data_IF_437652341945
#
_entry.id   IF_437652341945
#
_cell.length_a   1.000
_cell.length_b   1.000
_cell.length_c   1.000
_cell.angle_alpha   90.00
_cell.angle_beta   90.00
_cell.angle_gamma   90.00
#
_symmetry.space_group_name_H-M   'P 1'
#
loop_
_entity.id
_entity.type
_entity.pdbx_description
1 polymer ?
#
# COMPACT_ATOMS: atom_id res chain seq x y z
N UNK A 1 -63.87 47.86 -8.29
CA UNK A 1 -64.01 46.15 -8.09
C UNK A 1 -62.30 45.88 -8.00
N UNK A 2 -62.04 45.86 -6.83
CA UNK A 2 -60.53 45.93 -6.10
C UNK A 2 -60.60 44.25 -6.67
N UNK A 3 -59.27 43.68 -7.22
CA UNK A 3 -58.26 42.64 -7.24
C UNK A 3 -57.27 42.81 -6.48
N UNK A 4 -57.60 41.39 -5.18
CA UNK A 4 -56.91 41.12 -4.49
C UNK A 4 -55.52 40.35 -4.80
N UNK A 5 -54.29 40.71 -5.03
CA UNK A 5 -53.26 39.98 -5.33
C UNK A 5 -52.63 39.59 -4.48
N UNK A 6 -52.81 38.07 -4.33
CA UNK A 6 -52.26 37.55 -3.53
C UNK A 6 -51.32 37.13 -4.39
N UNK A 7 -49.98 38.22 -3.15
CA UNK A 7 -49.03 38.24 -3.43
C UNK A 7 -48.05 36.76 -2.41
N UNK A 8 -48.07 35.90 -3.45
CA UNK A 8 -47.44 34.74 -3.21
C UNK A 8 -46.04 35.20 -2.60
N UNK A 9 -45.80 35.13 -1.27
CA UNK A 9 -43.86 35.27 -0.73
C UNK A 9 -43.41 34.21 -1.32
N UNK A 10 -42.85 34.14 -2.68
CA UNK A 10 -41.39 33.55 -2.87
C UNK A 10 -40.55 33.07 -1.90
N UNK A 11 -40.13 33.87 -0.70
CA UNK A 11 -39.09 33.44 0.20
C UNK A 11 -39.94 32.39 1.23
N UNK A 12 -41.23 32.00 1.30
CA UNK A 12 -41.74 31.64 2.02
C UNK A 12 -41.66 30.30 1.21
N UNK A 13 -42.00 30.07 -0.12
CA UNK A 13 -42.18 28.56 -0.98
C UNK A 13 -40.40 28.35 -0.91
N UNK A 14 -39.55 29.35 -0.90
CA UNK A 14 -38.35 28.57 -1.09
C UNK A 14 -38.10 28.22 -0.05
N UNK A 15 -38.31 28.84 1.44
CA UNK A 15 -38.04 28.19 2.89
C UNK A 15 -38.67 26.75 3.10
N UNK A 16 -40.02 26.66 2.69
CA UNK A 16 -40.38 25.52 2.70
C UNK A 16 -39.79 24.39 1.86
N UNK A 17 -40.07 24.40 0.61
CA UNK A 17 -38.95 23.27 -0.75
C UNK A 17 -38.28 23.13 -0.12
N UNK A 18 -37.19 24.33 0.12
CA UNK A 18 -35.45 23.92 0.27
C UNK A 18 -35.45 23.71 1.63
N UNK A 19 -36.25 23.28 3.01
CA UNK A 19 -36.19 23.25 3.86
C UNK A 19 -36.58 21.64 4.18
N UNK A 20 -37.67 21.16 3.13
CA UNK A 20 -38.16 19.66 2.61
C UNK A 20 -37.03 18.75 1.82
N UNK A 21 -36.49 19.56 0.94
CA UNK A 21 -35.45 19.03 -0.01
C UNK A 21 -34.28 18.61 0.44
N UNK A 22 -33.63 18.73 1.80
CA UNK A 22 -32.65 18.60 2.90
C UNK A 22 -32.75 17.70 3.65
N UNK A 23 -34.29 17.26 4.24
CA UNK A 23 -34.78 16.24 4.80
C UNK A 23 -34.73 14.97 4.34
N UNK A 24 -34.82 14.74 2.74
CA UNK A 24 -34.70 13.78 2.08
C UNK A 24 -33.29 13.63 1.42
N UNK A 25 -32.50 14.34 1.67
CA UNK A 25 -30.61 13.51 1.24
C UNK A 25 -30.21 13.46 2.21
N UNK A 26 -30.94 13.55 4.01
CA UNK A 26 -30.05 12.95 4.84
C UNK A 26 -30.83 11.32 5.42
N UNK A 27 -31.58 11.40 4.37
CA UNK A 27 -32.04 9.54 4.64
C UNK A 27 -30.64 9.00 4.38
N UNK A 28 -30.39 7.80 5.78
CA UNK A 28 -29.47 7.25 5.88
C UNK A 28 -29.64 6.17 4.48
N UNK A 29 -28.92 6.67 3.79
CA UNK A 29 -28.82 5.35 2.42
C UNK A 29 -28.92 3.75 3.58
N UNK A 30 -29.49 3.30 3.58
CA UNK A 30 -29.58 2.34 4.68
C UNK A 30 -29.08 0.85 3.46
N UNK A 31 -29.03 0.95 2.28
CA UNK A 31 -28.01 0.10 1.53
C UNK A 31 -26.47 0.62 1.11
N UNK A 32 -26.48 1.51 1.25
CA UNK A 32 -24.87 2.41 0.97
C UNK A 32 -24.69 2.67 2.39
N UNK A 33 -23.62 1.49 3.06
CA UNK A 33 -23.14 0.88 3.91
C UNK A 33 -21.55 2.26 3.86
N UNK A 34 -21.86 3.59 3.99
CA UNK A 34 -20.83 4.45 4.03
C UNK A 34 -19.49 3.78 4.87
N UNK A 35 -19.93 3.08 5.71
CA UNK A 35 -18.58 2.37 6.49
C UNK A 35 -19.24 0.38 6.70
N UNK A 36 -18.47 0.04 5.55
CA UNK A 36 -18.11 -1.72 5.36
C UNK A 36 -17.22 -1.48 6.22
N UNK A 37 -16.77 -1.83 7.36
CA UNK A 37 -15.81 -1.80 8.22
C UNK A 37 -15.14 -3.44 7.73
N UNK A 38 -13.62 -2.97 7.24
CA UNK A 38 -13.19 -3.97 6.71
C UNK A 38 -12.69 -5.09 7.74
N UNK A 39 -12.69 -6.66 7.48
CA UNK A 39 -12.62 -7.08 8.52
C UNK A 39 -11.23 -7.29 9.43
N UNK A 40 -11.04 -7.10 10.69
CA UNK A 40 -10.01 -6.87 11.68
C UNK A 40 -8.82 -7.93 11.10
N UNK A 41 -9.07 -8.74 10.36
CA UNK A 41 -7.94 -9.60 9.65
C UNK A 41 -7.47 -9.06 8.72
N UNK A 42 -8.65 -8.40 7.78
CA UNK A 42 -8.06 -7.71 6.31
C UNK A 42 -6.97 -6.20 6.44
N UNK A 43 -6.92 -5.87 7.69
CA UNK A 43 -6.66 -4.36 8.33
C UNK A 43 -5.42 -4.67 9.05
N UNK A 44 -5.42 -6.30 9.94
CA UNK A 44 -4.24 -6.44 10.61
C UNK A 44 -3.04 -6.24 10.16
N UNK A 45 -2.45 -6.45 9.14
CA UNK A 45 -1.02 -6.00 8.59
C UNK A 45 -0.80 -4.71 8.81
N UNK A 46 -1.95 -3.62 8.57
CA UNK A 46 -1.49 -2.41 8.75
C UNK A 46 -1.28 -1.71 10.26
N UNK A 47 -1.69 -2.61 11.55
CA UNK A 47 -1.65 -2.46 12.96
C UNK A 47 0.20 -2.53 12.83
N UNK A 48 1.19 -2.72 12.37
CA UNK A 48 2.33 -3.00 11.93
C UNK A 48 3.17 -4.07 12.76
N UNK A 49 4.43 -4.11 12.52
CA UNK A 49 4.57 -5.87 13.30
C UNK A 49 5.23 -5.79 14.83
N UNK A 50 4.53 -5.11 15.40
CA UNK A 50 4.57 -4.75 16.73
C UNK A 50 6.02 -4.84 17.90
N UNK A 51 6.12 -5.42 18.92
CA UNK A 51 7.01 -5.73 19.63
C UNK A 51 8.19 -6.99 19.05
N UNK A 52 8.29 -7.26 17.22
CA UNK A 52 9.15 -7.81 16.98
C UNK A 52 10.60 -7.61 17.16
N UNK A 53 11.51 -8.60 17.70
CA UNK A 53 12.88 -8.14 18.90
C UNK A 53 13.96 -8.34 17.16
N UNK A 54 13.60 -9.10 16.21
CA UNK A 54 14.79 -8.85 14.80
C UNK A 54 14.50 -7.63 14.51
N UNK A 55 15.12 -6.77 14.66
CA UNK A 55 15.22 -5.54 13.25
C UNK A 55 14.74 -5.44 12.32
N UNK A 56 15.54 -6.73 11.52
CA UNK A 56 14.92 -7.20 9.98
C UNK A 56 13.85 -7.83 9.88
N UNK A 57 13.28 -8.45 10.80
CA UNK A 57 11.79 -8.63 10.81
C UNK A 57 11.22 -7.61 10.70
N UNK A 58 11.48 -6.74 11.70
CA UNK A 58 10.50 -5.43 11.76
C UNK A 58 10.18 -4.89 10.82
N UNK A 59 11.62 -4.64 10.41
CA UNK A 59 11.33 -3.72 9.00
C UNK A 59 10.45 -4.53 7.68
N UNK A 60 11.10 -5.76 7.88
CA UNK A 60 10.25 -6.91 6.82
C UNK A 60 8.88 -6.30 7.04
N UNK A 61 8.11 -6.68 8.28
CA UNK A 61 6.75 -6.30 8.56
C UNK A 61 6.20 -5.11 7.88
N UNK A 62 6.26 -4.42 7.89
CA UNK A 62 6.34 -2.93 6.86
C UNK A 62 6.70 -3.00 5.74
N UNK A 63 8.29 -3.89 5.20
CA UNK A 63 7.94 -3.65 3.47
C UNK A 63 7.10 -4.95 2.75
N UNK A 64 6.54 -5.83 3.50
CA UNK A 64 5.95 -6.49 2.89
C UNK A 64 4.57 -5.89 2.17
N UNK A 65 4.15 -4.80 3.03
CA UNK A 65 2.88 -3.92 2.79
C UNK A 65 3.00 -3.37 0.93
N UNK A 66 4.24 -3.61 0.70
CA UNK A 66 4.28 -2.44 -0.43
C UNK A 66 3.50 -2.80 -1.35
N UNK A 67 3.00 -2.24 -2.25
CA UNK A 67 2.64 -2.16 -3.55
C UNK A 67 3.25 -3.36 -4.53
N UNK A 68 2.65 -4.07 -5.07
CA UNK A 68 2.42 -5.35 -5.84
C UNK A 68 1.53 -5.23 -6.77
N UNK A 69 2.20 -5.34 -8.35
CA UNK A 69 1.36 -6.31 -9.66
C UNK A 69 0.66 -7.45 -9.47
N UNK A 70 -1.09 -7.14 -9.14
CA UNK A 70 -2.08 -8.17 -8.92
C UNK A 70 -1.79 -8.55 -7.70
N UNK A 71 -0.78 -7.61 -6.62
CA UNK A 71 -0.96 -7.90 -5.34
C UNK A 71 -0.54 -9.41 -5.13
N UNK A 72 0.57 -10.26 -6.20
CA UNK A 72 1.13 -11.33 -5.95
C UNK A 72 2.08 -11.61 -5.04
N UNK A 73 2.58 -10.96 -4.49
CA UNK A 73 3.93 -10.38 -3.50
C UNK A 73 4.72 -11.17 -3.86
N UNK A 74 5.42 -11.29 -4.66
CA UNK A 74 6.60 -11.90 -5.21
C UNK A 74 7.87 -12.02 -4.94
N UNK A 75 8.07 -12.04 -3.61
CA UNK A 75 8.90 -11.29 -2.70
C UNK A 75 9.57 -12.60 -1.94
N UNK A 76 10.61 -13.24 -1.84
CA UNK A 76 11.13 -14.09 -1.07
C UNK A 76 12.57 -13.62 -0.81
N UNK A 77 12.59 -14.05 1.04
CA UNK A 77 13.50 -12.92 1.65
C UNK A 77 14.56 -14.36 1.91
N UNK A 78 15.87 -14.16 2.30
CA UNK A 78 16.69 -14.72 3.09
C UNK A 78 17.67 -13.94 4.17
N UNK A 79 17.33 -14.51 5.48
CA UNK A 79 17.85 -13.45 6.88
C UNK A 79 18.75 -15.10 7.17
N UNK A 80 19.40 -15.58 6.46
CA UNK A 80 19.80 -16.58 6.59
C UNK A 80 21.74 -16.52 7.27
N UNK A 81 22.14 -15.17 7.09
CA UNK A 81 23.13 -14.67 7.18
C UNK A 81 22.80 -13.36 8.54
N UNK A 82 23.82 -12.93 9.58
CA UNK A 82 23.58 -12.23 10.21
C UNK A 82 23.63 -10.69 9.57
N UNK A 83 22.66 -9.52 10.05
CA UNK A 83 23.06 -8.02 9.08
C UNK A 83 22.53 -7.90 7.91
N UNK A 84 22.15 -9.35 7.46
CA UNK A 84 21.97 -9.41 5.93
C UNK A 84 20.88 -9.60 5.42
N UNK A 85 20.00 -9.11 4.45
CA UNK A 85 18.47 -8.83 4.19
C UNK A 85 18.72 -9.80 2.33
N UNK A 86 18.83 -10.86 2.02
CA UNK A 86 18.67 -11.36 0.38
C UNK A 86 17.04 -11.41 -0.04
N UNK A 87 17.18 -10.51 -0.90
CA UNK A 87 15.77 -10.54 -1.52
C UNK A 87 15.75 -10.95 -2.83
N UNK A 88 14.76 -12.05 -3.20
CA UNK A 88 14.81 -12.63 -4.67
C UNK A 88 13.28 -12.78 -4.97
N UNK A 89 13.35 -12.30 -6.41
CA UNK A 89 11.77 -12.79 -6.77
C UNK A 89 11.20 -14.16 -6.66
N UNK A 90 10.03 -14.50 -6.55
CA UNK A 90 9.18 -15.14 -6.08
C UNK A 90 8.90 -16.15 -7.90
N UNK A 91 9.56 -16.43 -8.54
CA UNK A 91 9.60 -17.28 -9.60
C UNK A 91 8.09 -18.18 -9.88
N UNK A 92 7.85 -18.74 -8.89
CA UNK A 92 6.27 -19.61 -9.13
C UNK A 92 5.14 -18.63 -8.49
N UNK A 93 5.34 -16.99 -8.60
CA UNK A 93 4.32 -16.25 -8.86
C UNK A 93 4.53 -15.09 -9.81
N UNK A 94 4.95 -15.73 -10.75
CA UNK A 94 4.51 -15.06 -12.16
C UNK A 94 3.49 -14.59 -12.83
N UNK A 95 3.89 -13.95 -13.68
CA UNK A 95 2.78 -13.42 -14.74
C UNK A 95 2.87 -13.32 -16.27
N UNK A 96 2.70 -14.60 -16.74
CA UNK A 96 3.84 -15.17 -18.03
C UNK A 96 2.76 -14.53 -19.17
N UNK A 97 1.41 -14.06 -19.11
CA UNK A 97 0.71 -13.91 -19.91
C UNK A 97 0.65 -12.23 -19.74
N UNK A 98 0.67 -11.71 -18.82
CA UNK A 98 0.36 -10.04 -18.72
C UNK A 98 1.40 -9.34 -18.17
N UNK A 99 2.79 -9.83 -18.06
CA UNK A 99 4.37 -9.22 -17.57
C UNK A 99 4.91 -10.28 -18.06
N UNK A 100 5.45 -10.42 -18.99
CA UNK A 100 6.05 -12.00 -20.01
C UNK A 100 7.66 -11.64 -19.68
N UNK A 101 8.01 -10.20 -19.42
CA UNK A 101 9.38 -9.85 -19.82
C UNK A 101 9.54 -9.45 -17.85
N UNK A 102 8.77 -9.78 -17.14
CA UNK A 102 8.71 -9.69 -15.59
C UNK A 102 9.23 -8.32 -15.44
N UNK A 103 8.79 -7.22 -15.86
CA UNK A 103 8.85 -5.69 -16.15
C UNK A 103 8.56 -5.37 -14.79
N UNK A 104 6.90 -5.71 -14.71
CA UNK A 104 6.11 -5.43 -13.43
C UNK A 104 6.21 -5.95 -12.29
N UNK A 105 6.63 -6.99 -12.47
CA UNK A 105 7.25 -7.81 -11.05
C UNK A 105 8.49 -7.38 -10.33
N UNK A 106 9.57 -6.61 -11.50
CA UNK A 106 10.67 -6.55 -10.55
C UNK A 106 10.51 -4.92 -10.95
N UNK A 107 9.59 -4.01 -11.17
CA UNK A 107 9.44 -2.61 -10.42
C UNK A 107 8.83 -2.79 -9.44
N UNK A 108 7.71 -4.28 -9.06
CA UNK A 108 7.09 -4.20 -7.22
C UNK A 108 8.54 -4.69 -6.34
N UNK A 109 9.42 -5.53 -7.05
CA UNK A 109 10.69 -5.35 -6.11
C UNK A 109 10.99 -3.90 -5.62
N UNK A 110 11.18 -3.36 -6.36
CA UNK A 110 11.80 -1.99 -6.25
C UNK A 110 10.67 -1.12 -5.13
N UNK A 111 9.79 -1.39 -4.72
CA UNK A 111 8.77 -0.54 -4.03
C UNK A 111 8.92 -1.72 -2.80
N UNK A 112 9.30 -2.86 -2.85
CA UNK A 112 9.36 -3.09 -1.45
C UNK A 112 10.72 -2.52 -0.85
N UNK A 113 11.52 -2.51 -1.63
CA UNK A 113 13.43 -2.05 -1.25
C UNK A 113 13.07 -0.92 -0.69
N UNK A 114 12.08 0.79 -1.20
CA UNK A 114 12.02 1.63 -0.58
C UNK A 114 10.90 1.31 0.60
N UNK A 115 9.80 0.81 1.25
CA UNK A 115 9.15 0.68 1.92
C UNK A 115 10.48 -0.19 3.23
N UNK A 116 11.14 -0.99 3.36
CA UNK A 116 12.59 -1.26 3.44
C UNK A 116 13.21 -0.48 4.20
N UNK A 117 13.44 0.50 3.22
CA UNK A 117 14.48 1.83 3.72
C UNK A 117 13.71 3.04 4.41
N UNK A 118 12.79 2.88 4.07
CA UNK A 118 12.06 3.95 4.84
C UNK A 118 11.48 3.42 6.37
N UNK A 119 11.23 1.98 6.72
CA UNK A 119 11.44 1.60 7.46
C UNK A 119 12.30 1.55 8.20
N UNK A 120 13.90 1.07 7.39
CA UNK A 120 14.87 0.74 8.27
C UNK A 120 15.26 2.43 9.06
N UNK A 121 14.86 3.17 8.35
CA UNK A 121 14.94 4.96 9.15
C UNK A 121 14.40 5.03 10.07
N UNK A 122 13.54 4.62 10.49
CA UNK A 122 12.48 4.45 11.59
C UNK A 122 13.20 3.91 12.68
N UNK A 123 13.69 3.16 12.49
CA UNK A 123 14.92 2.50 13.49
C UNK A 123 16.44 2.70 13.84
N UNK A 124 16.65 4.19 12.77
CA UNK A 124 18.50 4.80 13.12
C UNK A 124 19.61 4.00 12.08
N UNK A 125 18.53 3.61 11.54
CA UNK A 125 19.25 2.31 10.15
C UNK A 125 19.34 2.92 8.86
N UNK A 126 20.30 2.85 8.22
CA UNK A 126 20.56 3.16 6.78
C UNK A 126 20.14 1.81 6.02
N UNK A 127 19.66 1.49 5.28
CA UNK A 127 19.76 0.52 3.96
C UNK A 127 21.05 0.83 3.20
N UNK A 128 22.21 -0.24 3.04
CA UNK A 128 22.69 -0.38 2.46
C UNK A 128 22.50 -1.27 1.03
N UNK A 129 21.97 -0.77 0.27
CA UNK A 129 20.97 -1.70 -0.82
C UNK A 129 22.04 -1.60 -2.04
N UNK A 130 22.18 -3.01 -2.13
CA UNK A 130 23.39 -3.66 -3.56
C UNK A 130 22.22 -3.96 -4.06
N UNK A 131 21.65 -3.46 -5.92
CA UNK A 131 21.06 -4.37 -6.44
C UNK A 131 21.79 -4.92 -7.53
N UNK A 132 21.45 -6.09 -7.43
CA UNK A 132 21.80 -6.96 -8.10
C UNK A 132 23.10 -7.88 -8.27
N UNK A 133 23.45 -8.08 -6.94
CA UNK A 133 24.46 -8.48 -6.43
C UNK A 133 25.50 -9.52 -7.35
N UNK A 134 24.82 -10.34 -7.66
CA UNK A 134 25.02 -11.63 -8.76
C UNK A 134 24.86 -11.22 -10.07
N UNK A 135 24.44 -9.90 -10.87
CA UNK A 135 24.63 -9.74 -12.31
C UNK A 135 23.15 -9.28 -12.24
N UNK A 136 23.17 -8.44 -13.22
CA UNK A 136 21.88 -8.29 -13.77
C UNK A 136 21.30 -9.05 -14.18
N UNK A 137 19.91 -9.08 -13.80
CA UNK A 137 18.93 -10.47 -14.81
C UNK A 137 19.15 -9.81 -16.92
N UNK A 138 19.04 -11.09 -17.47
CA UNK A 138 18.67 -10.93 -18.50
C UNK A 138 17.44 -10.25 -18.88
N UNK A 139 17.19 -9.76 -20.30
CA UNK A 139 15.99 -9.16 -20.70
C UNK A 139 14.57 -9.44 -20.52
N UNK A 140 14.95 -11.09 -20.65
CA UNK A 140 13.86 -11.88 -21.21
C UNK A 140 12.98 -12.49 -19.88
N UNK A 141 14.21 -12.84 -18.92
CA UNK A 141 13.55 -13.97 -17.80
C UNK A 141 14.10 -13.57 -16.68
N UNK A 142 13.52 -13.45 -15.63
CA UNK A 142 14.01 -13.27 -14.51
C UNK A 142 14.40 -14.72 -13.17
N UNK A 143 15.65 -15.10 -13.03
CA UNK A 143 16.17 -16.17 -12.33
C UNK A 143 16.09 -16.50 -11.04
N UNK A 144 16.79 -17.38 -10.50
CA UNK A 144 17.28 -17.63 -9.06
C UNK A 144 18.12 -16.66 -8.57
N UNK A 145 18.51 -16.09 -9.50
CA UNK A 145 19.41 -14.78 -8.27
C UNK A 145 18.81 -13.58 -7.75
N UNK A 146 19.54 -13.44 -6.46
CA UNK A 146 18.86 -12.27 -5.69
C UNK A 146 18.20 -10.57 -6.75
N UNK A 147 17.54 -10.33 -6.26
CA UNK A 147 17.20 -9.34 -6.81
C UNK A 147 17.97 -8.05 -6.16
N UNK A 148 18.03 -8.15 -5.08
CA UNK A 148 19.17 -7.36 -3.93
C UNK A 148 19.69 -7.89 -2.89
N UNK A 149 21.05 -7.34 -2.28
CA UNK A 149 21.40 -7.58 -1.07
C UNK A 149 21.67 -6.71 -0.37
N UNK A 150 20.51 -6.34 1.03
CA UNK A 150 20.75 -5.24 1.91
C UNK A 150 21.05 -5.62 3.52
N UNK A 151 22.17 -4.58 3.43
CA UNK A 151 22.81 -4.55 4.99
C UNK A 151 22.20 -3.18 5.47
N UNK A 152 22.05 -3.43 6.87
CA UNK A 152 21.57 -2.62 7.75
C UNK A 152 23.02 -1.93 8.56
N UNK A 153 23.04 -0.70 8.29
CA UNK A 153 24.06 -0.11 8.82
C UNK A 153 23.27 0.84 10.46
N UNK A 154 23.92 0.93 11.37
CA UNK A 154 23.45 2.52 12.27
C UNK A 154 23.97 3.48 11.75
N UNK A 155 22.95 4.83 11.44
CA UNK A 155 23.71 6.08 11.01
C UNK A 155 22.54 6.60 11.54
N UNK A 156 23.32 8.02 12.48
CA UNK A 156 22.37 8.66 13.24
C UNK A 156 22.26 9.94 12.60
N UNK A 157 22.45 10.12 11.16
CA UNK A 157 21.64 11.25 10.80
C UNK A 157 20.52 10.91 9.74
N UNK A 158 19.88 9.75 9.40
CA UNK A 158 18.53 9.32 9.11
C UNK A 158 18.03 9.51 10.00
#
# INVERSE_FOLDING_TARGET
MSLNDHIMQRRQFLRVVGGSSIAAATLPLAGCSLSSEMPAAAVQAWAGPGAEPDVRRWILGWAILAPHSHNLQSWLVDLSKADEITLYCDRTRLLPETDPLSRQMMMSQGTFLELLDIAARERGLRADIELFPDGEFGPVVVDARPTARIRLVRDATV
#
